data_IF_544956841002
#
_entry.id   IF_544956841002
#
_cell.length_a   1.000
_cell.length_b   1.000
_cell.length_c   1.000
_cell.angle_alpha   90.00
_cell.angle_beta   90.00
_cell.angle_gamma   90.00
#
_symmetry.space_group_name_H-M   'P 1'
#
loop_
_entity.id
_entity.type
_entity.pdbx_description
1 polymer ?
#
# COMPACT_ATOMS: atom_id res chain seq x y z
N UNK A 1 30.55 -11.75 4.31
CA UNK A 1 29.66 -10.77 5.85
C UNK A 1 28.73 -9.78 5.18
N UNK A 2 27.39 -10.27 5.69
CA UNK A 2 26.29 -9.22 5.38
C UNK A 2 26.79 -8.07 6.38
N UNK A 3 26.81 -6.47 5.25
CA UNK A 3 26.56 -5.44 5.54
C UNK A 3 25.93 -4.68 6.48
N UNK A 4 26.04 -4.32 7.78
CA UNK A 4 25.02 -4.15 8.26
C UNK A 4 23.48 -2.78 7.64
N UNK A 5 24.39 -2.36 6.78
CA UNK A 5 23.67 -1.37 5.38
C UNK A 5 23.04 -2.41 5.09
N UNK A 6 23.10 -3.83 4.40
CA UNK A 6 22.50 -4.73 3.84
C UNK A 6 21.22 -5.14 4.62
N UNK A 7 21.31 -5.06 6.01
CA UNK A 7 20.17 -5.76 6.92
C UNK A 7 19.58 -4.88 7.32
N UNK A 8 19.80 -3.37 7.41
CA UNK A 8 19.55 -1.73 7.71
C UNK A 8 18.22 -1.82 6.45
N UNK A 9 18.94 -1.82 5.04
CA UNK A 9 17.80 -2.41 3.61
C UNK A 9 16.53 -3.14 3.68
N UNK A 10 17.42 -4.30 3.71
CA UNK A 10 16.42 -5.57 3.57
C UNK A 10 14.98 -5.06 5.50
N UNK A 11 15.72 -4.57 6.24
CA UNK A 11 14.42 -4.25 7.32
C UNK A 11 14.08 -3.52 6.92
N UNK A 12 14.02 -2.15 6.31
CA UNK A 12 13.31 -0.74 5.65
C UNK A 12 12.41 -1.51 4.81
N UNK A 13 12.97 -2.63 3.81
CA UNK A 13 11.79 -2.86 2.85
C UNK A 13 11.07 -3.73 2.91
N UNK A 14 11.00 -4.39 4.42
CA UNK A 14 10.20 -5.34 4.57
C UNK A 14 8.96 -4.26 5.59
N UNK A 15 9.65 -3.60 6.47
CA UNK A 15 8.56 -2.07 7.06
C UNK A 15 7.91 -1.47 5.60
N UNK A 16 8.62 -1.00 4.71
CA UNK A 16 7.64 -0.44 3.88
C UNK A 16 6.43 -1.48 2.85
N UNK A 17 7.02 -2.47 3.53
CA UNK A 17 5.42 -3.88 2.73
C UNK A 17 4.48 -4.08 3.80
N UNK A 18 5.16 -4.15 4.90
CA UNK A 18 4.32 -4.38 6.28
C UNK A 18 3.50 -2.85 6.45
N UNK A 19 3.82 -2.08 6.91
CA UNK A 19 3.03 -0.77 7.28
C UNK A 19 1.75 -0.31 6.54
N UNK A 20 1.81 -0.32 5.00
CA UNK A 20 0.54 -0.38 4.03
C UNK A 20 -0.48 -1.85 4.22
N UNK A 21 0.05 -2.62 4.51
CA UNK A 21 -0.87 -4.30 5.10
C UNK A 21 -1.45 -4.07 6.65
N UNK A 22 -0.51 -3.35 7.41
CA UNK A 22 -1.23 -3.42 8.77
C UNK A 22 -2.13 -1.74 8.83
N UNK A 23 -1.81 -1.48 7.86
CA UNK A 23 -2.56 0.38 8.16
C UNK A 23 -4.15 0.01 7.10
N UNK A 24 -4.44 -0.63 6.43
CA UNK A 24 -5.10 -1.15 5.47
C UNK A 24 -6.09 -2.08 6.36
N UNK A 25 -5.61 -2.98 6.86
CA UNK A 25 -6.07 -4.24 8.13
C UNK A 25 -6.98 -3.07 9.11
N UNK A 26 -6.37 -1.95 9.96
CA UNK A 26 -7.02 -1.22 10.79
C UNK A 26 -7.91 -0.35 9.90
N UNK A 27 -8.19 -0.03 9.04
CA UNK A 27 -8.92 0.73 8.35
C UNK A 27 -10.24 -0.30 7.87
N UNK A 28 -10.16 -1.48 7.63
CA UNK A 28 -10.85 -2.32 7.71
C UNK A 28 -11.66 -2.88 8.57
N UNK A 29 -11.24 -2.87 9.85
CA UNK A 29 -11.63 -3.14 10.93
C UNK A 29 -11.88 -1.68 11.45
N UNK A 30 -12.11 -0.55 11.06
CA UNK A 30 -12.39 0.29 11.13
C UNK A 30 -13.45 1.22 10.47
N UNK A 31 -13.50 0.08 9.15
CA UNK A 31 -14.70 0.53 8.45
C UNK A 31 -15.89 -0.60 8.93
N UNK A 32 -15.99 -2.13 9.04
CA UNK A 32 -16.37 -3.13 9.93
C UNK A 32 -17.16 -2.56 10.83
N UNK A 33 -16.39 -1.75 12.16
CA UNK A 33 -16.45 -1.04 13.44
C UNK A 33 -18.13 0.23 13.00
N UNK A 34 -17.90 0.65 11.71
CA UNK A 34 -18.42 1.87 11.23
C UNK A 34 -19.93 1.09 10.38
N UNK A 35 -19.87 0.44 9.79
CA UNK A 35 -21.40 -0.48 9.37
C UNK A 35 -21.64 -1.24 10.35
N UNK A 36 -21.36 -1.85 11.32
CA UNK A 36 -21.85 -2.81 12.63
C UNK A 36 -22.07 -1.54 13.35
N UNK A 37 -21.75 -0.58 13.93
CA UNK A 37 -21.78 0.26 14.72
C UNK A 37 -22.78 1.09 15.05
N UNK A 38 -23.47 1.37 16.13
CA UNK A 38 -24.61 2.38 16.37
C UNK A 38 -23.77 3.88 15.74
N UNK A 39 -25.43 4.13 15.01
CA UNK A 39 -25.33 5.81 14.46
C UNK A 39 -24.51 6.76 15.04
N UNK A 40 -24.75 6.92 16.46
CA UNK A 40 -24.38 8.00 17.03
C UNK A 40 -22.70 8.07 17.51
N UNK A 41 -21.99 6.94 17.60
CA UNK A 41 -20.45 6.70 17.26
C UNK A 41 -19.95 6.69 16.28
N UNK A 42 -20.44 7.24 14.98
CA UNK A 42 -19.81 6.68 13.41
C UNK A 42 -18.76 8.34 13.30
N UNK A 43 -17.36 8.62 13.78
CA UNK A 43 -16.62 9.19 13.45
C UNK A 43 -16.56 9.56 11.84
N UNK A 44 -15.35 9.85 11.65
CA UNK A 44 -15.09 10.38 10.60
C UNK A 44 -15.32 9.31 9.15
N UNK A 45 -15.77 9.78 8.00
CA UNK A 45 -15.89 8.80 7.27
C UNK A 45 -14.03 7.83 6.80
N UNK A 46 -14.10 6.54 6.97
CA UNK A 46 -12.48 6.14 6.38
C UNK A 46 -11.94 6.14 5.24
N UNK A 47 -10.85 6.64 5.15
CA UNK A 47 -9.77 6.92 3.92
C UNK A 47 -9.35 6.17 3.41
N UNK A 48 -10.26 5.03 2.40
CA UNK A 48 -10.08 4.53 1.76
C UNK A 48 -9.24 3.95 0.31
N UNK A 49 -9.47 4.74 -0.19
CA UNK A 49 -8.99 5.04 -1.60
C UNK A 49 -6.99 5.10 -1.59
N UNK A 50 -6.45 6.06 -0.79
CA UNK A 50 -5.24 6.20 -1.02
C UNK A 50 -4.31 4.74 -0.23
N UNK A 51 -4.97 4.24 0.80
CA UNK A 51 -4.59 2.73 1.38
C UNK A 51 -4.72 1.55 0.75
N UNK A 52 -5.80 1.84 0.39
CA UNK A 52 -5.92 0.52 -0.66
C UNK A 52 -4.93 0.43 -2.04
N UNK A 53 -4.58 1.84 -2.62
CA UNK A 53 -3.69 1.62 -3.45
C UNK A 53 -2.37 1.72 -3.13
N UNK A 54 -2.11 2.15 -1.99
CA UNK A 54 -0.87 1.88 -1.36
C UNK A 54 -0.39 0.26 -1.09
N UNK A 55 -1.29 -0.28 -0.92
CA UNK A 55 -1.33 -1.93 -0.29
C UNK A 55 -1.49 -2.60 -1.48
N UNK A 56 -1.57 -2.38 -2.81
CA UNK A 56 -1.99 -2.86 -3.72
C UNK A 56 -0.46 -3.04 -4.21
N UNK A 57 0.02 -1.69 -4.12
CA UNK A 57 1.63 -1.32 -4.95
C UNK A 57 2.36 -1.97 -3.71
N UNK A 58 2.05 -2.26 -2.71
CA UNK A 58 3.32 -2.96 -1.83
C UNK A 58 2.97 -4.20 -1.81
N UNK A 59 1.93 -4.59 -2.50
CA UNK A 59 1.75 -5.94 -2.78
C UNK A 59 2.80 -6.45 -4.19
N UNK A 60 2.45 -5.54 -5.05
CA UNK A 60 3.37 -5.59 -6.16
C UNK A 60 4.92 -5.65 -5.92
N UNK A 61 5.25 -4.86 -4.62
CA UNK A 61 6.85 -4.97 -4.61
C UNK A 61 7.27 -5.95 -3.59
N UNK A 62 6.34 -6.45 -3.00
CA UNK A 62 6.56 -7.96 -2.06
C UNK A 62 6.56 -9.42 -3.11
N UNK A 63 6.29 -8.97 -4.55
CA UNK A 63 6.48 -9.90 -5.40
C UNK A 63 7.94 -9.93 -5.68
N UNK A 64 8.76 -9.27 -5.62
CA UNK A 64 10.15 -9.22 -5.70
C UNK A 64 10.86 -9.82 -4.72
N UNK A 65 10.50 -9.46 -3.48
CA UNK A 65 11.16 -9.76 -2.26
C UNK A 65 10.50 -11.15 -1.85
N UNK A 66 9.17 -11.69 -1.73
CA UNK A 66 8.93 -12.69 -1.18
C UNK A 66 8.70 -13.66 -1.88
N UNK A 67 9.42 -15.24 -1.52
CA UNK A 67 9.39 -16.17 -2.66
C UNK A 67 8.20 -16.96 -1.89
N UNK A 68 7.36 -16.80 -1.63
CA UNK A 68 6.08 -17.20 -1.00
C UNK A 68 5.16 -17.50 -1.83
N UNK A 69 4.25 -18.72 -2.32
CA UNK A 69 2.97 -18.49 -2.67
C UNK A 69 1.95 -17.66 -2.14
N UNK A 70 1.02 -16.84 -3.01
CA UNK A 70 0.99 -16.34 -4.43
C UNK A 70 1.92 -15.37 -5.13
N UNK A 71 2.28 -14.99 -4.14
CA UNK A 71 3.58 -13.95 -4.77
C UNK A 71 4.59 -14.66 -5.83
N UNK A 72 4.99 -15.41 -5.58
CA UNK A 72 6.02 -16.40 -6.58
C UNK A 72 5.46 -16.09 -7.84
N UNK A 73 4.37 -17.17 -7.56
CA UNK A 73 3.49 -17.25 -8.91
C UNK A 73 3.46 -16.18 -10.18
N UNK A 74 3.15 -14.61 -9.48
CA UNK A 74 2.97 -13.48 -9.64
C UNK A 74 4.36 -12.70 -10.12
N UNK A 75 5.05 -13.27 -9.85
CA UNK A 75 6.96 -12.58 -10.14
C UNK A 75 7.12 -13.49 -11.51
N UNK A 76 6.83 -14.83 -11.15
CA UNK A 76 6.76 -15.64 -12.69
C UNK A 76 6.31 -14.95 -14.06
N UNK A 77 5.26 -14.07 -13.60
CA UNK A 77 4.17 -13.30 -14.41
C UNK A 77 4.48 -12.44 -15.04
N UNK A 78 5.65 -11.76 -14.19
CA UNK A 78 6.02 -10.42 -14.50
C UNK A 78 6.72 -10.40 -15.68
N UNK A 79 6.67 -9.27 -16.34
CA UNK A 79 6.95 -8.84 -18.15
C UNK A 79 8.23 -8.59 -18.13
N UNK A 80 8.77 -8.03 -16.69
CA UNK A 80 10.24 -7.02 -16.11
C UNK A 80 11.50 -8.02 -16.26
N UNK A 81 12.29 -7.81 -17.16
CA UNK A 81 13.57 -8.41 -17.41
C UNK A 81 13.92 -8.45 -16.00
N UNK A 82 14.89 -9.66 -15.30
CA UNK A 82 14.92 -9.91 -14.02
C UNK A 82 16.26 -8.82 -13.31
N UNK A 83 16.92 -8.36 -14.74
CA UNK A 83 17.74 -7.09 -14.27
C UNK A 83 17.20 -5.67 -13.65
N UNK A 84 16.10 -5.58 -13.92
CA UNK A 84 15.42 -4.44 -13.61
C UNK A 84 14.00 -4.44 -12.49
N UNK A 85 14.00 -5.93 -12.15
CA UNK A 85 13.28 -6.11 -10.71
C UNK A 85 13.02 -5.64 -9.55
N UNK A 86 14.62 -4.70 -9.25
CA UNK A 86 15.00 -4.33 -7.95
C UNK A 86 14.61 -2.43 -8.57
N UNK A 87 14.39 -2.13 -9.47
CA UNK A 87 14.22 -0.71 -9.98
C UNK A 87 12.57 -0.75 -9.96
N UNK A 88 11.88 -2.23 -10.80
CA UNK A 88 10.13 -2.16 -10.41
C UNK A 88 9.63 -2.00 -8.96
N UNK A 89 10.17 -2.42 -7.66
CA UNK A 89 10.20 -3.01 -6.77
C UNK A 89 9.84 -1.08 -6.19
N UNK A 90 11.29 -0.87 -6.23
CA UNK A 90 11.54 0.28 -5.25
C UNK A 90 10.31 1.19 -6.07
N UNK A 91 10.11 1.31 -7.52
CA UNK A 91 8.83 1.78 -8.43
C UNK A 91 7.82 1.75 -7.99
N UNK A 92 7.47 0.47 -7.26
CA UNK A 92 6.15 0.04 -6.63
C UNK A 92 6.17 0.66 -5.40
N UNK A 93 7.12 0.56 -4.48
CA UNK A 93 6.69 1.37 -3.12
C UNK A 93 6.96 2.87 -3.65
N UNK A 94 7.69 3.55 -4.03
CA UNK A 94 7.64 4.99 -4.32
C UNK A 94 5.58 5.05 -4.97
N UNK A 95 5.26 4.42 -5.82
CA UNK A 95 3.79 4.83 -6.08
C UNK A 95 3.03 4.48 -5.02
N UNK A 96 3.54 2.88 -3.88
CA UNK A 96 2.43 3.05 -2.82
C UNK A 96 2.29 4.07 -2.00
N UNK A 97 3.85 4.54 -1.77
CA UNK A 97 3.88 5.91 -0.69
C UNK A 97 2.80 6.82 -1.29
N UNK A 98 3.11 7.22 -2.84
CA UNK A 98 2.58 8.50 -3.47
C UNK A 98 1.26 8.50 -3.19
N UNK A 99 0.72 7.06 -3.56
CA UNK A 99 -0.92 6.64 -3.46
C UNK A 99 -1.10 6.84 -2.12
N UNK A 100 -0.67 6.88 -0.94
CA UNK A 100 -0.83 6.73 0.22
C UNK A 100 -1.27 8.21 0.57
N UNK A 101 -0.58 9.00 0.12
CA UNK A 101 -0.32 10.83 0.48
C UNK A 101 -1.76 11.13 -0.34
N UNK A 102 -1.62 10.85 -1.30
CA UNK A 102 -1.94 11.77 -2.54
C UNK A 102 -3.62 11.21 -2.64
N UNK A 103 -3.70 9.73 -2.06
CA UNK A 103 -5.09 9.23 -2.07
C UNK A 103 -5.91 10.13 -1.38
N UNK A 104 -5.50 10.56 -0.12
CA UNK A 104 -6.47 11.34 0.71
C UNK A 104 -6.70 12.71 0.44
N UNK A 105 -5.78 13.07 -0.60
CA UNK A 105 -5.85 14.15 -1.50
C UNK A 105 -7.03 14.59 -2.50
N UNK A 106 -7.03 13.37 -3.42
CA UNK A 106 -8.36 13.13 -4.36
C UNK A 106 -9.22 13.54 -3.71
N UNK A 107 -9.81 12.86 -3.07
CA UNK A 107 -11.31 12.96 -2.22
C UNK A 107 -11.35 14.21 -1.17
N UNK A 108 -10.53 15.16 -1.16
CA UNK A 108 -10.54 16.37 -0.35
C UNK A 108 -10.35 17.62 -1.14
N UNK A 109 -10.82 16.98 -2.22
CA UNK A 109 -10.98 18.19 -3.42
C UNK A 109 -12.55 18.40 -3.23
N UNK A 110 -12.90 19.26 -2.88
CA UNK A 110 -14.57 19.80 -2.97
C UNK A 110 -15.00 20.00 -4.35
N UNK A 111 -16.43 19.38 -4.25
CA UNK A 111 -17.08 19.46 -5.42
C UNK A 111 -17.50 21.37 -5.33
N UNK A 112 -16.18 22.25 -6.22
CA UNK A 112 -16.47 23.53 -5.88
C UNK A 112 -16.64 24.10 -7.57
N UNK A 113 -17.48 23.19 -8.34
CA UNK A 113 -17.63 23.28 -9.95
C UNK A 113 -18.98 22.82 -9.98
N UNK A 114 -20.25 23.06 -9.57
CA UNK A 114 -21.55 22.73 -10.01
C UNK A 114 -22.42 23.61 -9.08
N UNK A 115 -22.70 24.99 -9.62
CA UNK A 115 -22.95 25.86 -8.71
C UNK A 115 -23.18 27.20 -9.36
N UNK A 116 -23.04 27.84 -11.30
CA UNK A 116 -23.19 28.13 -11.61
C UNK A 116 -24.23 28.28 -12.63
#
# INVERSE_FOLDING_TARGET
MISIYDLLAFGALALAICVPFAATAIQLIRLLWFVTGEKETRGARPRFTGLVLAMFFSSLAATELLSVEPFLTLSHLNPVPQQHRVEFMIAMLALALAGWIWGGAIWNRPRRQSGG
#
